data_IF_158236926809
#
_entry.id   IF_158236926809
#
_cell.length_a   1.000
_cell.length_b   1.000
_cell.length_c   1.000
_cell.angle_alpha   90.00
_cell.angle_beta   90.00
_cell.angle_gamma   90.00
#
_symmetry.space_group_name_H-M   'P 1'
#
loop_
_entity.id
_entity.type
_entity.pdbx_description
1 polymer ?
#
# COMPACT_ATOMS: atom_id res chain seq x y z
N UNK A 1 -28.60 9.33 2.28
CA UNK A 1 -27.90 9.19 1.17
C UNK A 1 -26.55 9.04 1.40
N UNK A 2 -25.72 8.23 1.44
CA UNK A 2 -24.68 8.02 1.88
C UNK A 2 -23.04 8.99 0.94
N UNK A 3 -22.39 9.37 1.45
CA UNK A 3 -21.47 10.33 1.11
C UNK A 3 -20.01 10.14 -0.08
N UNK A 4 -19.90 10.65 -1.12
CA UNK A 4 -19.05 9.72 -1.89
C UNK A 4 -18.02 10.30 -1.02
N UNK A 5 -16.75 8.94 -0.59
CA UNK A 5 -15.69 8.75 0.06
C UNK A 5 -14.78 8.94 -1.35
N UNK A 6 -14.06 10.32 -1.26
CA UNK A 6 -13.24 10.24 -2.02
C UNK A 6 -11.89 9.87 -1.05
N UNK A 7 -11.67 9.03 -0.70
CA UNK A 7 -10.14 8.23 -0.32
C UNK A 7 -9.03 8.27 -1.60
N UNK A 8 -8.53 9.83 -0.91
CA UNK A 8 -7.70 10.17 -2.23
C UNK A 8 -6.79 10.09 -1.33
N UNK A 9 -5.74 9.15 0.19
CA UNK A 9 -5.43 9.42 1.03
C UNK A 9 -4.35 8.34 0.75
N UNK A 10 -2.71 9.23 0.89
CA UNK A 10 -1.94 8.50 0.85
C UNK A 10 -2.08 7.51 2.47
N UNK A 11 -1.67 6.67 2.56
CA UNK A 11 -1.70 5.94 4.15
C UNK A 11 -0.49 5.66 4.17
N UNK A 12 -0.18 5.55 5.53
CA UNK A 12 1.01 4.94 6.19
C UNK A 12 0.53 3.34 6.89
N UNK A 13 1.34 2.55 6.79
CA UNK A 13 0.93 1.30 7.27
C UNK A 13 1.77 1.33 8.56
N UNK A 14 1.06 1.47 9.96
CA UNK A 14 2.02 1.08 11.25
C UNK A 14 2.17 -0.25 11.26
N UNK A 15 3.01 -0.42 11.69
CA UNK A 15 3.48 -2.03 11.92
C UNK A 15 2.74 -2.42 13.62
N UNK A 16 2.19 -1.34 14.40
CA UNK A 16 1.93 -1.74 15.52
C UNK A 16 0.29 -1.71 15.81
N UNK A 17 -0.43 -1.62 14.56
CA UNK A 17 -1.98 -1.12 14.35
C UNK A 17 -1.99 -1.60 12.90
N UNK A 18 -1.95 -2.76 12.25
CA UNK A 18 -2.29 -3.24 10.97
C UNK A 18 -3.49 -3.69 11.17
N UNK A 19 -4.03 -3.72 9.70
CA UNK A 19 -5.65 -3.67 9.61
C UNK A 19 -5.92 -5.84 9.54
N UNK A 20 -6.77 -5.80 8.93
CA UNK A 20 -7.19 -7.63 8.65
C UNK A 20 -6.45 -8.04 7.20
N UNK A 21 -6.36 -7.36 6.69
CA UNK A 21 -5.71 -7.81 5.14
C UNK A 21 -4.54 -7.23 4.73
N UNK A 22 -3.49 -6.62 5.92
CA UNK A 22 -2.86 -6.38 6.28
C UNK A 22 -1.14 -7.24 6.99
N UNK A 23 0.40 -7.36 6.63
CA UNK A 23 0.78 -7.98 7.08
C UNK A 23 2.61 -7.59 7.21
N UNK A 24 3.14 -7.27 8.17
CA UNK A 24 4.58 -6.80 8.28
C UNK A 24 5.52 -7.84 8.83
N UNK A 25 6.26 -8.21 7.88
CA UNK A 25 7.18 -9.11 8.82
C UNK A 25 8.44 -8.66 8.05
N UNK A 26 9.56 -8.52 8.75
CA UNK A 26 11.21 -7.90 8.21
C UNK A 26 10.64 -6.91 7.36
N UNK A 27 11.90 -7.70 6.30
CA UNK A 27 11.49 -6.42 5.08
C UNK A 27 10.60 -6.55 4.14
N UNK A 28 9.61 -6.99 4.62
CA UNK A 28 8.16 -7.74 3.25
C UNK A 28 7.15 -7.12 4.09
N UNK A 29 5.84 -6.85 3.34
CA UNK A 29 4.86 -6.24 4.05
C UNK A 29 3.38 -6.61 2.97
N UNK A 30 2.34 -7.20 3.32
CA UNK A 30 1.36 -7.21 2.53
C UNK A 30 0.46 -5.98 2.62
N UNK A 31 -0.23 -5.73 1.84
CA UNK A 31 -0.74 -4.35 1.64
C UNK A 31 -2.53 -4.80 0.74
N UNK A 32 -3.33 -4.36 1.57
CA UNK A 32 -4.85 -3.90 0.53
C UNK A 32 -4.45 -2.90 -0.31
N UNK A 33 -4.76 -3.46 -1.60
CA UNK A 33 -4.65 -1.94 -2.62
C UNK A 33 -6.13 -1.48 -2.74
N UNK A 34 -6.29 -0.16 -2.04
CA UNK A 34 -7.42 0.55 -1.90
C UNK A 34 -8.23 0.76 -2.93
N UNK A 35 -7.72 0.69 -4.53
CA UNK A 35 -8.47 0.62 -5.65
C UNK A 35 -9.05 -0.67 -6.03
N UNK A 36 -8.48 -1.68 -5.83
CA UNK A 36 -9.09 -3.13 -6.42
C UNK A 36 -9.61 -3.94 -5.18
N UNK A 37 -9.23 -3.72 -3.81
CA UNK A 37 -9.01 -4.71 -2.90
C UNK A 37 -8.43 -5.49 -2.90
N UNK A 38 -7.19 -6.05 -4.13
CA UNK A 38 -6.57 -7.04 -3.54
C UNK A 38 -5.12 -6.85 -2.78
N UNK A 39 -5.14 -7.60 -2.27
CA UNK A 39 -3.87 -8.21 -0.93
C UNK A 39 -2.86 -8.33 -2.27
N UNK A 40 -1.47 -7.51 -2.26
CA UNK A 40 -0.35 -7.63 -2.70
C UNK A 40 1.12 -7.41 -1.66
N UNK A 41 1.94 -8.41 -2.21
CA UNK A 41 3.23 -8.51 -0.79
C UNK A 41 4.32 -7.22 -1.75
N UNK A 42 4.91 -6.62 -1.16
CA UNK A 42 6.27 -5.29 -1.17
C UNK A 42 7.12 -6.40 -0.74
N UNK A 43 8.62 -5.92 -1.01
CA UNK A 43 9.51 -6.14 -0.70
C UNK A 43 10.75 -4.72 -0.16
N UNK A 44 11.07 -4.47 0.76
CA UNK A 44 12.05 -3.52 0.99
C UNK A 44 13.52 -3.11 -0.14
N UNK A 45 13.88 -4.84 -0.02
CA UNK A 45 15.03 -5.27 -1.15
C UNK A 45 14.60 -5.11 -2.28
N UNK A 46 13.79 -5.52 -2.93
CA UNK A 46 13.66 -5.86 -4.11
C UNK A 46 12.72 -5.05 -4.78
N UNK A 47 12.00 -4.28 -4.32
CA UNK A 47 11.10 -2.99 -4.80
C UNK A 47 11.24 -1.77 -3.84
N UNK A 48 12.93 -1.27 -4.17
CA UNK A 48 13.30 -0.31 -3.47
C UNK A 48 12.74 1.21 -4.34
N UNK A 49 12.24 1.03 -5.93
CA UNK A 49 11.55 2.33 -6.10
C UNK A 49 9.45 2.40 -5.95
N UNK A 50 9.48 1.41 -5.02
CA UNK A 50 8.26 1.14 -4.86
C UNK A 50 7.61 -0.30 -5.77
N UNK A 51 6.47 -0.63 -5.50
CA UNK A 51 5.58 -1.59 -6.12
C UNK A 51 4.24 -1.15 -6.71
N UNK A 52 3.79 -1.34 -7.38
CA UNK A 52 2.65 -0.75 -8.03
C UNK A 52 1.76 -2.27 -7.98
N UNK A 53 0.57 -2.24 -7.52
CA UNK A 53 -0.63 -3.42 -7.62
C UNK A 53 -0.56 -3.67 -8.91
N UNK A 54 -0.34 -5.10 -8.91
CA UNK A 54 0.13 -5.84 -10.22
C UNK A 54 -1.48 -6.36 -11.32
N UNK A 55 -2.60 -5.74 -10.42
CA UNK A 55 -4.18 -6.08 -10.75
C UNK A 55 -4.32 -5.19 -11.44
N UNK A 56 -4.56 -3.88 -10.67
CA UNK A 56 -5.03 -2.34 -10.80
C UNK A 56 -4.31 -1.43 -11.72
N UNK A 57 -2.83 -1.72 -11.66
CA UNK A 57 -1.91 -0.43 -11.46
C UNK A 57 -2.01 0.65 -10.46
N UNK A 58 -3.14 1.41 -10.05
CA UNK A 58 -3.84 2.38 -9.13
C UNK A 58 -3.13 2.49 -7.74
N UNK A 59 -2.66 1.61 -7.52
CA UNK A 59 -1.78 1.79 -5.92
C UNK A 59 -0.58 1.61 -5.83
N UNK A 60 0.00 2.52 -5.32
CA UNK A 60 1.25 2.24 -5.44
C UNK A 60 2.17 2.05 -4.04
N UNK A 61 2.82 1.15 -3.17
CA UNK A 61 3.65 0.82 -2.39
C UNK A 61 4.98 1.30 -1.87
N UNK A 62 5.81 1.97 -1.23
CA UNK A 62 7.06 2.52 -0.82
C UNK A 62 7.24 2.35 0.54
N UNK A 63 8.48 1.57 0.87
CA UNK A 63 9.23 1.62 2.20
C UNK A 63 9.78 3.33 2.57
N UNK A 64 9.45 3.88 3.05
CA UNK A 64 10.09 5.51 3.84
C UNK A 64 10.51 5.32 5.34
N UNK A 65 11.16 5.89 5.38
CA UNK A 65 12.06 5.95 6.98
C UNK A 65 11.03 6.24 7.89
N UNK A 66 9.61 6.20 7.86
CA UNK A 66 8.60 5.85 8.98
C UNK A 66 7.98 5.10 8.50
N UNK A 67 7.85 4.00 7.46
CA UNK A 67 6.90 3.10 7.43
C UNK A 67 6.66 2.66 5.90
N UNK A 68 5.62 1.70 5.48
CA UNK A 68 5.44 1.34 4.36
C UNK A 68 4.17 2.38 4.26
N UNK A 69 4.80 3.06 2.82
CA UNK A 69 3.47 4.56 2.03
C UNK A 69 2.65 3.68 1.23
N UNK A 70 1.76 4.08 1.15
CA UNK A 70 0.11 3.32 0.21
C UNK A 70 0.23 4.46 -0.58
N UNK A 71 0.03 4.93 -1.76
CA UNK A 71 -0.55 6.02 -1.80
C UNK A 71 -1.40 5.53 -3.77
N UNK A 72 -2.14 6.71 -4.45
CA UNK A 72 -2.00 6.41 -5.61
C UNK A 72 -0.60 6.27 -6.23
N UNK A 73 -0.70 5.06 -7.60
CA UNK A 73 0.45 5.31 -8.58
C UNK A 73 -0.20 6.23 -9.76
N UNK A 74 0.62 7.58 -8.73
CA UNK A 74 0.30 9.03 -10.04
C UNK A 74 1.23 8.73 -11.19
N UNK A 75 1.38 9.03 -12.29
CA UNK A 75 2.20 8.55 -13.47
C UNK A 75 3.92 8.95 -12.95
N UNK A 76 4.61 8.20 -13.30
CA UNK A 76 5.96 8.05 -13.29
C UNK A 76 7.20 8.74 -13.91
#
# INVERSE_FOLDING_TARGET
MPEPIYYREMRLLDKNNLGQDEDWYGNTAAIRCFACGKVFVTSQVLHRKGRVCPVCGKCKVAFTKEGVSVSEATDL
#
